data_IF_858978893436
#
_entry.id   IF_858978893436
#
_cell.length_a   1.000
_cell.length_b   1.000
_cell.length_c   1.000
_cell.angle_alpha   90.00
_cell.angle_beta   90.00
_cell.angle_gamma   90.00
#
_symmetry.space_group_name_H-M   'P 1'
#
loop_
_entity.id
_entity.type
_entity.pdbx_description
1 polymer ?
#
# COMPACT_ATOMS: atom_id res chain seq x y z
N UNK A 1 33.39 11.04 -2.47
CA UNK A 1 32.52 9.70 -3.31
C UNK A 1 31.94 9.89 -2.00
N UNK A 2 30.27 9.51 -2.41
CA UNK A 2 29.52 9.37 -0.96
C UNK A 2 29.46 7.66 -1.47
N UNK A 3 29.61 7.08 0.33
CA UNK A 3 29.77 5.56 -0.07
C UNK A 3 28.07 5.30 -0.10
N UNK A 4 28.19 4.15 -1.00
CA UNK A 4 26.90 3.61 -1.46
C UNK A 4 26.37 2.69 -0.46
N UNK A 5 25.26 2.14 -0.24
CA UNK A 5 24.55 1.21 0.61
C UNK A 5 25.56 0.08 0.16
N UNK A 6 25.66 -1.09 1.12
CA UNK A 6 25.87 -2.43 1.10
C UNK A 6 24.64 -3.00 1.05
N UNK A 7 24.98 -4.49 0.61
CA UNK A 7 24.05 -5.86 0.75
C UNK A 7 24.11 -5.90 2.62
N UNK A 8 23.37 -6.05 3.30
CA UNK A 8 22.99 -6.09 4.50
C UNK A 8 22.82 -4.72 5.42
N UNK A 9 23.08 -3.75 4.75
CA UNK A 9 22.37 -2.11 5.65
C UNK A 9 21.40 -2.07 5.66
N UNK A 10 20.52 -2.19 6.76
CA UNK A 10 19.29 -2.17 7.04
C UNK A 10 18.83 -0.50 7.11
N UNK A 11 17.79 0.00 6.25
CA UNK A 11 17.46 1.54 6.50
C UNK A 11 16.18 1.08 6.97
N UNK A 12 15.55 0.03 7.63
CA UNK A 12 14.34 -0.14 8.40
C UNK A 12 14.30 -0.26 9.81
N UNK A 13 13.78 0.02 10.75
CA UNK A 13 13.32 0.11 12.04
C UNK A 13 13.78 -1.15 12.82
N UNK A 14 15.44 -1.12 13.34
CA UNK A 14 15.64 -1.91 14.60
C UNK A 14 14.46 -2.11 15.61
N UNK A 15 14.32 -2.79 16.39
CA UNK A 15 13.07 -3.32 17.80
C UNK A 15 13.53 -2.09 18.67
N UNK A 16 14.78 -1.42 18.97
CA UNK A 16 15.34 -0.63 19.89
C UNK A 16 15.76 0.82 19.82
N UNK A 17 14.51 1.46 19.07
CA UNK A 17 14.28 3.01 19.03
C UNK A 17 14.73 3.54 17.62
N UNK A 18 14.03 3.33 16.46
CA UNK A 18 14.42 3.41 15.35
C UNK A 18 13.79 4.53 14.49
N UNK A 19 14.88 5.11 13.71
CA UNK A 19 14.81 6.37 12.68
C UNK A 19 13.80 5.84 11.45
N UNK A 20 12.45 5.89 11.91
CA UNK A 20 11.53 5.78 11.04
C UNK A 20 11.65 6.32 9.54
N UNK A 21 12.71 7.07 9.01
CA UNK A 21 13.07 8.23 7.93
C UNK A 21 14.25 7.93 7.58
N UNK A 22 14.84 6.98 8.52
CA UNK A 22 16.68 6.36 7.80
C UNK A 22 16.69 5.76 6.44
N UNK A 23 15.68 5.29 6.18
CA UNK A 23 15.29 5.14 4.22
C UNK A 23 15.31 6.46 3.43
N UNK A 24 14.54 6.97 3.93
CA UNK A 24 13.92 8.48 3.33
C UNK A 24 15.29 9.32 3.24
N UNK A 25 16.29 9.04 4.20
CA UNK A 25 17.46 9.62 4.29
C UNK A 25 18.58 9.36 3.71
N UNK A 26 18.33 8.30 3.47
CA UNK A 26 19.32 7.37 2.77
C UNK A 26 19.20 7.31 1.34
N UNK A 27 18.09 7.83 0.77
CA UNK A 27 17.70 8.72 -0.45
C UNK A 27 18.37 9.95 -0.83
N UNK A 28 17.93 11.11 0.37
CA UNK A 28 18.14 12.43 0.42
C UNK A 28 19.82 12.59 0.35
N UNK A 29 20.43 11.72 0.91
CA UNK A 29 21.76 11.88 1.06
C UNK A 29 22.35 11.41 -0.23
N UNK A 30 21.83 10.97 -1.15
CA UNK A 30 22.45 10.18 -2.29
C UNK A 30 23.14 8.64 -2.34
N UNK A 31 22.67 7.84 -1.13
CA UNK A 31 23.61 6.78 -0.60
C UNK A 31 22.67 5.39 -1.58
N UNK A 32 21.70 6.02 -1.84
CA UNK A 32 20.20 4.76 -2.56
C UNK A 32 19.99 5.45 -3.84
N UNK A 33 19.78 4.45 -4.69
CA UNK A 33 19.50 5.09 -6.25
C UNK A 33 18.15 5.08 -6.51
N UNK A 34 16.99 4.16 -5.58
CA UNK A 34 15.82 3.85 -5.79
C UNK A 34 15.18 4.32 -3.98
N UNK A 35 14.03 4.72 -4.05
CA UNK A 35 13.37 4.62 -2.92
C UNK A 35 11.56 4.50 -3.21
N UNK A 36 11.06 3.92 -2.75
CA UNK A 36 9.95 3.23 -2.72
C UNK A 36 8.69 4.22 -1.99
N UNK A 37 8.35 5.02 -2.58
CA UNK A 37 7.31 6.20 -2.48
C UNK A 37 6.64 5.83 -2.39
N UNK A 38 5.24 6.51 -1.20
CA UNK A 38 3.99 6.64 -1.62
C UNK A 38 3.35 8.39 -0.69
N UNK A 39 2.27 8.62 -1.35
CA UNK A 39 1.68 9.75 -0.97
C UNK A 39 0.98 9.52 0.07
N UNK A 40 1.31 10.79 0.86
CA UNK A 40 0.24 11.08 2.06
C UNK A 40 0.85 10.18 3.43
N UNK A 41 2.13 10.23 3.57
CA UNK A 41 2.67 9.40 5.14
C UNK A 41 3.58 10.72 5.88
N UNK A 42 3.71 11.96 4.76
CA UNK A 42 4.72 13.10 5.76
C UNK A 42 6.05 12.78 5.82
N UNK A 43 6.24 11.19 5.90
CA UNK A 43 8.03 11.15 5.96
C UNK A 43 8.49 11.17 4.81
N UNK A 44 7.48 10.45 3.79
CA UNK A 44 8.20 10.45 2.40
C UNK A 44 8.88 11.93 1.42
N UNK A 45 8.01 13.50 2.36
CA UNK A 45 8.75 14.36 1.70
C UNK A 45 9.51 15.30 1.66
N UNK A 46 10.83 14.72 2.49
CA UNK A 46 11.61 15.28 2.30
C UNK A 46 12.61 15.54 0.93
N UNK A 47 11.96 14.69 0.29
CA UNK A 47 12.55 14.41 -1.07
C UNK A 47 12.45 15.95 -1.84
N UNK A 48 11.40 16.68 -1.40
CA UNK A 48 11.10 17.69 -2.55
C UNK A 48 11.35 19.03 -2.03
N UNK A 49 12.75 18.60 -0.55
CA UNK A 49 13.55 19.67 -0.23
C UNK A 49 14.85 19.23 -0.74
N UNK A 50 15.25 18.49 -1.35
CA UNK A 50 16.31 18.15 -2.28
C UNK A 50 16.90 18.18 -3.48
N UNK A 51 18.51 18.83 -2.91
CA UNK A 51 18.90 20.17 -4.13
C UNK A 51 19.02 19.01 -5.20
N UNK A 52 19.40 17.94 -4.98
CA UNK A 52 19.80 16.72 -6.31
C UNK A 52 18.25 16.72 -7.16
N UNK A 53 19.04 16.70 -8.27
CA UNK A 53 17.38 16.16 -8.94
C UNK A 53 16.41 14.88 -8.83
N UNK A 54 15.20 14.72 -9.42
CA UNK A 54 14.72 12.93 -9.17
C UNK A 54 13.92 12.63 -9.78
N UNK A 55 13.46 12.02 -10.41
CA UNK A 55 12.59 11.30 -11.29
C UNK A 55 11.39 10.25 -10.56
N UNK A 56 10.28 10.42 -11.09
CA UNK A 56 9.48 9.35 -11.06
C UNK A 56 9.60 8.14 -11.86
N UNK A 57 9.71 6.84 -11.36
CA UNK A 57 9.28 5.68 -12.23
C UNK A 57 8.08 4.57 -11.74
N UNK A 58 7.29 4.13 -12.04
CA UNK A 58 6.48 2.65 -11.79
C UNK A 58 7.39 1.17 -11.71
N UNK A 59 6.78 1.21 -10.16
CA UNK A 59 7.25 -0.06 -9.47
C UNK A 59 7.40 -1.44 -10.82
N UNK A 60 8.54 -2.03 -11.25
CA UNK A 60 8.58 -2.95 -12.37
C UNK A 60 8.13 -4.23 -11.97
N UNK A 61 7.27 -4.18 -13.43
CA UNK A 61 6.42 -5.57 -13.20
C UNK A 61 6.82 -6.95 -13.07
N UNK A 62 6.32 -7.53 -12.78
CA UNK A 62 6.38 -9.27 -12.05
C UNK A 62 6.83 -10.17 -13.60
N UNK A 63 7.65 -10.88 -13.24
CA UNK A 63 8.08 -11.92 -14.31
C UNK A 63 7.27 -13.35 -14.70
N UNK A 64 5.96 -12.62 -14.07
CA UNK A 64 5.19 -13.85 -14.50
C UNK A 64 3.44 -13.55 -14.69
N UNK A 65 3.56 -12.06 -15.15
CA UNK A 65 1.89 -11.98 -15.46
C UNK A 65 2.49 -10.59 -16.80
N UNK A 66 1.45 -10.83 -17.20
CA UNK A 66 0.96 -9.93 -18.78
C UNK A 66 0.21 -8.42 -18.40
N UNK A 67 -0.02 -8.23 -17.01
CA UNK A 67 -1.03 -7.17 -16.83
C UNK A 67 -0.02 -6.44 -15.77
N UNK A 68 -0.26 -5.16 -15.65
CA UNK A 68 0.58 -4.10 -14.78
C UNK A 68 -0.48 -3.85 -13.73
N UNK A 69 -0.41 -4.05 -12.49
CA UNK A 69 -1.05 -3.25 -11.44
C UNK A 69 -0.37 -2.87 -10.38
N UNK A 70 -0.76 -1.78 -9.78
CA UNK A 70 -0.21 -0.74 -8.94
C UNK A 70 -1.11 -0.83 -7.62
N UNK A 71 -0.43 -0.97 -6.16
CA UNK A 71 -0.63 -1.70 -5.52
C UNK A 71 -1.19 -0.02 -4.26
N UNK A 72 -2.12 -0.04 -4.18
CA UNK A 72 -3.42 1.16 -3.82
C UNK A 72 -2.65 0.91 -2.07
N UNK A 73 -2.07 1.82 -1.66
CA UNK A 73 -2.15 1.41 -0.14
C UNK A 73 -3.04 1.28 0.71
N UNK A 74 -2.89 0.72 2.30
CA UNK A 74 -4.04 0.15 2.58
C UNK A 74 -4.89 1.24 3.72
N UNK A 75 -3.67 2.63 3.96
CA UNK A 75 -4.14 4.00 4.42
C UNK A 75 -4.85 5.08 3.45
N UNK A 76 -5.38 4.02 2.17
CA UNK A 76 -5.93 4.96 1.56
C UNK A 76 -7.55 5.35 2.11
N UNK A 77 -7.79 6.47 1.88
CA UNK A 77 -9.41 6.78 2.19
C UNK A 77 -10.48 5.99 2.24
N UNK A 78 -11.37 5.88 2.59
CA UNK A 78 -12.05 4.51 2.03
C UNK A 78 -13.49 5.04 2.82
N UNK A 79 -14.48 4.20 2.16
CA UNK A 79 -16.52 4.53 2.58
C UNK A 79 -16.99 3.78 2.10
N UNK A 80 -17.54 3.09 3.36
CA UNK A 80 -18.78 2.34 3.92
C UNK A 80 -19.74 2.08 4.06
N UNK A 81 -21.01 1.77 3.45
CA UNK A 81 -22.16 2.13 4.00
C UNK A 81 -22.60 0.97 4.89
N UNK A 82 -22.66 0.69 6.07
CA UNK A 82 -23.53 0.01 6.64
C UNK A 82 -24.59 -0.96 6.21
N UNK A 83 -24.45 -2.50 6.29
CA UNK A 83 -25.59 -2.63 5.49
C UNK A 83 -27.36 -2.85 6.70
N UNK A 84 -26.58 -1.96 7.83
CA UNK A 84 -27.86 -1.70 8.78
C UNK A 84 -28.61 -0.50 8.27
N UNK A 85 -28.08 0.22 7.14
CA UNK A 85 -28.78 1.76 6.21
C UNK A 85 -29.77 1.05 5.94
N UNK A 86 -31.19 1.79 6.62
CA UNK A 86 -32.61 1.88 5.99
C UNK A 86 -32.69 2.74 4.66
N UNK A 87 -31.93 3.67 4.59
CA UNK A 87 -32.26 4.39 3.38
C UNK A 87 -30.96 4.80 2.21
N UNK A 88 -30.78 3.62 1.85
CA UNK A 88 -29.69 2.93 0.80
C UNK A 88 -30.03 4.33 -0.06
N UNK A 89 -31.34 4.31 -0.62
CA UNK A 89 -31.03 5.41 -1.72
C UNK A 89 -30.75 6.41 -1.50
N UNK A 90 -31.07 7.10 -0.78
CA UNK A 90 -31.02 8.40 -0.11
C UNK A 90 -29.11 8.71 -0.17
N UNK A 91 -28.51 7.43 0.38
CA UNK A 91 -27.20 7.52 0.79
C UNK A 91 -26.54 7.38 -0.38
N UNK A 92 -26.69 6.57 -1.68
CA UNK A 92 -26.19 6.60 -2.76
C UNK A 92 -26.32 8.08 -3.54
N UNK A 93 -27.32 8.71 -3.53
CA UNK A 93 -28.06 9.74 -4.02
C UNK A 93 -26.70 11.24 -3.50
N UNK A 94 -26.32 10.73 -2.08
CA UNK A 94 -25.47 12.01 -1.50
C UNK A 94 -24.09 11.19 -2.05
N UNK A 95 -23.40 10.11 -1.89
CA UNK A 95 -22.19 10.16 -2.22
C UNK A 95 -21.70 10.05 -3.06
N UNK A 96 -22.71 10.09 -4.77
CA UNK A 96 -22.69 10.25 -6.11
C UNK A 96 -22.27 11.49 -5.95
N UNK A 97 -23.15 11.83 -5.50
CA UNK A 97 -23.01 13.91 -5.23
C UNK A 97 -21.50 14.42 -5.05
N UNK A 98 -20.92 13.64 -4.10
CA UNK A 98 -20.10 14.29 -3.27
C UNK A 98 -18.74 13.82 -4.25
N UNK A 99 -19.08 12.40 -4.67
CA UNK A 99 -18.19 12.03 -6.11
C UNK A 99 -18.06 12.87 -6.96
N UNK A 100 -18.85 13.32 -7.24
CA UNK A 100 -19.31 14.26 -8.59
C UNK A 100 -18.28 15.59 -8.29
N UNK A 101 -18.74 16.04 -7.16
CA UNK A 101 -17.82 17.53 -6.94
C UNK A 101 -16.14 17.19 -6.48
N UNK A 102 -16.29 16.01 -6.17
CA UNK A 102 -14.87 15.69 -5.64
C UNK A 102 -13.67 15.15 -6.96
N UNK A 103 -14.15 15.02 -8.08
CA UNK A 103 -13.61 15.10 -9.05
C UNK A 103 -12.65 16.40 -9.47
N UNK A 104 -13.40 17.67 -9.23
CA UNK A 104 -12.69 18.66 -9.75
C UNK A 104 -11.61 19.02 -9.04
N UNK A 105 -12.17 18.65 -7.75
CA UNK A 105 -10.82 18.99 -6.50
C UNK A 105 -9.12 18.04 -6.85
N UNK A 106 -9.82 16.88 -7.37
CA UNK A 106 -8.89 16.07 -7.25
C UNK A 106 -7.97 16.22 -8.62
N UNK A 107 -8.72 17.00 -9.73
CA UNK A 107 -7.74 17.68 -10.56
C UNK A 107 -6.53 18.90 -10.10
N UNK A 108 -7.37 19.71 -9.68
CA UNK A 108 -6.49 21.05 -9.04
C UNK A 108 -5.46 20.14 -8.20
N UNK A 109 -5.96 19.76 -7.33
CA UNK A 109 -5.06 19.47 -6.30
C UNK A 109 -3.75 18.39 -6.98
N UNK A 110 -3.88 17.80 -7.89
CA UNK A 110 -3.43 16.93 -9.08
C UNK A 110 -2.38 17.50 -9.48
N UNK A 111 -2.87 18.37 -10.47
CA UNK A 111 -2.07 19.73 -10.84
C UNK A 111 -0.57 20.33 -10.04
N UNK A 112 -1.49 20.91 -8.76
CA UNK A 112 -0.93 21.20 -8.15
C UNK A 112 0.36 20.77 -7.49
N UNK A 113 0.10 19.30 -7.63
CA UNK A 113 1.50 18.86 -6.68
C UNK A 113 2.04 18.34 -8.03
N UNK A 114 1.86 17.96 -9.06
CA UNK A 114 2.67 18.39 -10.04
C UNK A 114 3.52 19.39 -10.44
N UNK A 115 3.11 20.39 -10.09
CA UNK A 115 3.97 22.03 -10.54
C UNK A 115 4.43 22.15 -9.44
N UNK A 116 4.24 21.92 -8.09
CA UNK A 116 5.36 22.24 -6.65
C UNK A 116 6.09 21.15 -5.96
N UNK A 117 5.64 19.69 -6.80
CA UNK A 117 6.71 18.52 -5.64
C UNK A 117 7.28 17.98 -6.97
N UNK A 118 6.64 18.10 -8.46
CA UNK A 118 7.43 17.35 -9.39
C UNK A 118 8.60 17.68 -10.02
N UNK A 119 9.96 17.54 -10.56
CA UNK A 119 10.77 18.20 -11.31
C UNK A 119 11.15 17.95 -12.75
N UNK A 120 9.94 17.36 -13.10
CA UNK A 120 10.06 17.19 -14.83
C UNK A 120 8.45 16.57 -14.93
N UNK A 121 8.26 16.98 -16.35
CA UNK A 121 6.59 16.41 -16.56
C UNK A 121 6.43 15.18 -16.84
N UNK A 122 7.49 14.41 -17.44
CA UNK A 122 7.50 13.15 -17.69
C UNK A 122 7.28 12.33 -16.13
N UNK A 123 7.65 12.50 -15.06
CA UNK A 123 6.92 12.13 -13.68
C UNK A 123 5.70 12.38 -13.92
N UNK A 124 5.31 13.49 -13.89
CA UNK A 124 3.99 13.92 -14.39
C UNK A 124 3.02 13.07 -14.92
N UNK A 125 3.47 12.82 -16.29
CA UNK A 125 2.50 12.07 -16.86
C UNK A 125 2.77 10.54 -15.98
N UNK A 126 3.76 9.67 -16.21
CA UNK A 126 4.09 8.46 -15.36
C UNK A 126 2.75 8.78 -14.34
N UNK A 127 2.70 9.41 -12.90
CA UNK A 127 1.88 9.59 -12.05
C UNK A 127 0.36 9.77 -12.83
N UNK A 128 0.05 10.24 -13.83
CA UNK A 128 -1.58 10.51 -13.99
C UNK A 128 -2.00 8.95 -14.83
N UNK A 129 -0.89 8.13 -15.45
CA UNK A 129 -0.83 6.84 -16.34
C UNK A 129 -0.88 6.04 -14.90
N UNK A 130 -0.21 5.92 -14.04
CA UNK A 130 -0.38 4.67 -13.21
C UNK A 130 -1.85 4.63 -12.58
N UNK A 131 -2.28 5.65 -12.13
CA UNK A 131 -3.65 5.52 -11.34
C UNK A 131 -4.47 4.58 -11.93
N UNK A 132 -4.40 4.18 -13.51
CA UNK A 132 -5.58 3.43 -14.40
C UNK A 132 -5.25 1.69 -13.67
N UNK A 133 -4.09 1.59 -13.36
CA UNK A 133 -3.67 0.35 -12.69
C UNK A 133 -3.97 0.22 -11.19
N UNK A 134 -4.46 0.77 -10.60
CA UNK A 134 -4.48 1.31 -9.12
C UNK A 134 -5.50 -0.11 -8.56
N UNK A 135 -4.97 -1.10 -7.52
CA UNK A 135 -5.49 -2.11 -7.22
C UNK A 135 -6.06 -1.91 -5.65
N UNK A 136 -6.89 -2.44 -4.67
CA UNK A 136 -6.79 -2.40 -3.56
C UNK A 136 -6.67 -3.88 -3.14
N UNK A 137 -5.81 -3.94 -2.42
CA UNK A 137 -5.26 -5.76 -1.57
C UNK A 137 -5.93 -5.79 -0.86
N UNK A 138 -7.21 -6.81 -0.96
CA UNK A 138 -8.35 -7.37 0.16
C UNK A 138 -7.72 -7.71 1.32
N UNK A 139 -6.33 -8.30 1.29
CA UNK A 139 -5.49 -8.87 2.57
C UNK A 139 -5.28 -8.02 3.65
N UNK A 140 -6.06 -6.58 3.62
CA UNK A 140 -5.66 -5.26 4.61
C UNK A 140 -6.77 -5.83 5.24
N UNK A 141 -7.79 -5.76 4.18
CA UNK A 141 -9.21 -5.81 5.33
C UNK A 141 -9.62 -7.51 5.73
N UNK A 142 -9.16 -8.15 5.34
CA UNK A 142 -9.13 -9.24 5.62
C UNK A 142 -7.87 -9.65 7.31
N UNK A 143 -7.55 -8.60 7.50
CA UNK A 143 -7.04 -9.10 8.58
C UNK A 143 -7.53 -9.16 9.91
N UNK A 144 -8.56 -8.88 9.93
CA UNK A 144 -9.77 -9.04 10.66
C UNK A 144 -10.25 -10.70 10.78
N UNK A 145 -9.89 -11.08 10.01
CA UNK A 145 -10.57 -12.67 9.81
C UNK A 145 -10.04 -13.74 10.77
N UNK A 146 -10.54 -14.34 10.98
CA UNK A 146 -10.20 -15.68 12.07
C UNK A 146 -8.62 -16.25 11.51
N UNK A 147 -8.63 -16.33 9.88
CA UNK A 147 -7.30 -16.24 9.72
C UNK A 147 -6.14 -15.57 9.31
N UNK A 148 -6.70 -14.55 9.50
CA UNK A 148 -5.60 -13.57 9.17
C UNK A 148 -4.79 -13.06 8.29
N UNK A 149 -5.69 -12.63 6.95
CA UNK A 149 -5.58 -12.63 5.74
C UNK A 149 -3.77 -12.13 5.68
N UNK A 150 -3.98 -11.11 6.37
CA UNK A 150 -2.75 -10.51 6.11
C UNK A 150 -1.25 -10.84 6.15
N UNK A 151 -1.18 -12.00 7.17
CA UNK A 151 0.17 -12.71 7.77
C UNK A 151 1.05 -13.21 6.41
N UNK A 152 -0.39 -13.30 5.29
CA UNK A 152 0.12 -14.46 4.20
C UNK A 152 1.69 -13.09 3.15
N UNK A 153 0.39 -11.81 3.71
CA UNK A 153 1.35 -10.65 2.75
C UNK A 153 2.51 -10.06 3.29
N UNK A 154 2.97 -10.54 4.81
CA UNK A 154 3.82 -9.79 5.74
C UNK A 154 4.94 -10.87 5.58
N UNK A 155 4.85 -12.33 4.77
CA UNK A 155 5.72 -13.51 5.12
C UNK A 155 6.98 -12.34 4.64
N UNK A 156 6.95 -12.09 3.37
CA UNK A 156 7.95 -11.15 2.16
C UNK A 156 8.80 -10.31 3.40
N UNK A 157 7.94 -9.11 3.41
CA UNK A 157 8.58 -7.85 4.55
C UNK A 157 9.40 -8.73 5.37
N UNK A 158 8.55 -8.82 6.30
CA UNK A 158 9.29 -9.84 7.65
C UNK A 158 10.58 -10.66 7.17
N UNK A 159 10.38 -11.43 6.47
CA UNK A 159 12.02 -12.20 5.97
C UNK A 159 12.52 -11.61 5.54
N UNK A 160 12.73 -10.29 4.67
CA UNK A 160 13.38 -9.13 4.09
C UNK A 160 14.36 -8.59 5.41
N UNK A 161 13.55 -8.00 6.02
CA UNK A 161 13.66 -6.95 6.70
C UNK A 161 14.39 -7.68 8.41
N UNK A 162 14.03 -8.74 8.87
CA UNK A 162 13.66 -9.19 10.13
C UNK A 162 14.28 -10.97 9.97
N UNK A 163 14.18 -11.28 9.29
CA UNK A 163 14.47 -12.94 9.52
C UNK A 163 15.33 -13.59 7.83
N UNK A 164 15.82 -12.60 7.33
CA UNK A 164 16.64 -12.94 6.05
C UNK A 164 17.37 -14.35 5.42
N UNK A 165 17.24 -15.20 6.81
CA UNK A 165 17.51 -16.49 6.82
C UNK A 165 16.67 -17.72 6.37
N UNK A 166 15.46 -17.60 6.61
CA UNK A 166 14.50 -17.89 6.88
C UNK A 166 14.20 -18.53 5.40
N UNK A 167 13.21 -19.61 5.32
CA UNK A 167 13.42 -20.21 4.06
C UNK A 167 11.63 -19.56 3.35
N UNK A 168 11.63 -19.26 2.34
CA UNK A 168 9.79 -18.56 2.47
C UNK A 168 8.99 -19.50 2.09
N UNK A 169 10.03 -20.82 1.12
CA UNK A 169 8.46 -21.68 1.08
C UNK A 169 8.06 -22.35 2.18
N UNK A 170 8.79 -22.11 3.58
CA UNK A 170 8.29 -22.74 4.87
C UNK A 170 7.93 -21.84 5.48
N UNK A 171 7.93 -20.83 5.45
CA UNK A 171 7.10 -19.69 6.14
C UNK A 171 5.85 -19.50 5.58
N UNK A 172 5.77 -19.95 4.15
CA UNK A 172 4.50 -20.40 3.34
C UNK A 172 3.54 -20.98 3.71
N UNK A 173 4.27 -22.02 3.77
CA UNK A 173 3.47 -23.66 4.43
C UNK A 173 2.96 -23.07 5.82
N UNK A 174 3.77 -22.61 6.80
CA UNK A 174 3.48 -22.67 7.90
C UNK A 174 1.93 -21.86 8.08
N UNK A 175 1.58 -20.46 7.38
CA UNK A 175 0.40 -20.06 7.63
C UNK A 175 -0.79 -20.38 6.50
N UNK A 176 -0.18 -21.19 5.48
CA UNK A 176 -1.82 -21.47 4.21
C UNK A 176 -2.55 -22.02 5.02
N UNK A 177 -3.08 -22.63 5.77
CA UNK A 177 -4.09 -23.02 6.13
C UNK A 177 -4.99 -22.05 7.04
N UNK A 178 -4.18 -21.11 7.61
CA UNK A 178 -5.25 -20.32 8.52
C UNK A 178 -5.12 -19.39 7.04
N UNK A 179 -4.50 -18.92 6.07
CA UNK A 179 -4.95 -17.63 5.36
C UNK A 179 -6.10 -18.23 4.55
N UNK A 180 -6.11 -19.33 3.96
CA UNK A 180 -6.98 -20.44 3.13
C UNK A 180 -8.16 -20.06 3.88
N UNK A 181 -8.64 -20.45 5.63
CA UNK A 181 -9.50 -20.07 6.50
C UNK A 181 -10.21 -18.93 6.69
N UNK A 182 -8.98 -17.78 6.59
CA UNK A 182 -9.51 -16.15 6.21
C UNK A 182 -10.39 -16.26 5.35
N UNK A 183 -9.84 -16.73 4.25
CA UNK A 183 -10.18 -16.52 2.92
C UNK A 183 -11.71 -16.69 3.10
N UNK A 184 -11.90 -18.02 3.10
CA UNK A 184 -13.23 -18.28 3.29
C UNK A 184 -14.49 -17.87 3.87
N UNK A 185 -13.96 -17.27 4.96
CA UNK A 185 -14.44 -16.79 5.93
C UNK A 185 -15.07 -15.26 5.30
N UNK A 186 -13.98 -14.26 4.93
CA UNK A 186 -14.27 -13.26 4.07
C UNK A 186 -15.21 -13.14 3.21
N UNK A 187 -14.70 -14.44 2.38
CA UNK A 187 -16.10 -14.66 1.24
C UNK A 187 -17.33 -14.83 1.58
N UNK A 188 -17.70 -15.61 2.61
CA UNK A 188 -19.01 -15.82 3.48
C UNK A 188 -19.48 -14.34 4.08
N UNK A 189 -18.63 -13.91 4.66
CA UNK A 189 -19.04 -12.20 5.31
C UNK A 189 -19.44 -11.39 3.63
N UNK A 190 -19.01 -11.05 2.58
CA UNK A 190 -19.42 -10.23 1.21
C UNK A 190 -20.10 -11.23 0.83
N UNK A 191 -20.62 -12.22 0.66
CA UNK A 191 -21.87 -12.67 0.15
C UNK A 191 -22.63 -12.65 1.23
N UNK A 192 -22.71 -12.70 3.09
CA UNK A 192 -23.92 -12.43 3.72
C UNK A 192 -24.17 -14.26 4.27
N UNK A 193 -23.85 -14.61 3.73
CA UNK A 193 -23.84 -16.31 3.95
C UNK A 193 -22.97 -16.53 5.30
N UNK A 194 -22.00 -15.90 5.83
CA UNK A 194 -21.59 -16.19 7.26
C UNK A 194 -22.79 -16.14 8.61
N UNK A 195 -22.13 -17.38 9.19
CA UNK A 195 -22.86 -17.40 10.68
C UNK A 195 -21.86 -17.83 11.49
N UNK A 196 -21.90 -16.94 12.55
CA UNK A 196 -20.87 -17.34 13.98
C UNK A 196 -21.20 -18.38 14.35
N UNK A 197 -19.87 -18.95 14.88
CA UNK A 197 -20.24 -20.23 15.55
C UNK A 197 -20.54 -20.09 16.98
N UNK A 198 -21.83 -20.43 17.30
CA UNK A 198 -22.76 -19.86 18.37
C UNK A 198 -21.90 -20.95 19.49
N UNK A 199 -20.68 -19.88 20.62
CA UNK A 199 -20.16 -21.09 21.15
C UNK A 199 -21.23 -22.25 22.07
N UNK A 200 -20.55 -23.57 21.75
CA UNK A 200 -21.73 -24.50 21.71
C UNK A 200 -21.23 -24.82 23.26
N UNK A 201 -22.28 -24.12 24.78
CA UNK A 201 -21.68 -24.59 26.32
C UNK A 201 -21.68 -25.86 26.35
#
# INVERSE_FOLDING_TARGET
>A
MKKMVAVGDTFYPKPEGSDMDAYVNAFVEGKALFYTYSRGRGVADKIYEMEDDFGIVPIPMGKNTDTYQCWVSHDAPSMAVPITNSDIEKTGIVIEALAYAAQKENDIAFDEFCMTKLRDDESAKILADINQYAVSDLCFIGQQMVGDIYQGLSIIPNICFFSPTTEVASAVAEVEISVETGIQEFIQKMMGTYVEETETE
#
